data_IF_437569298314
#
_entry.id   IF_437569298314
#
_cell.length_a   1.000
_cell.length_b   1.000
_cell.length_c   1.000
_cell.angle_alpha   90.00
_cell.angle_beta   90.00
_cell.angle_gamma   90.00
#
_symmetry.space_group_name_H-M   'P 1'
#
loop_
_entity.id
_entity.type
_entity.pdbx_description
1 polymer ?
#
# COMPACT_ATOMS: atom_id res chain seq x y z
N UNK A 1 -7.22 20.99 -7.44
CA UNK A 1 -7.55 20.04 -6.78
C UNK A 1 -9.20 19.49 -6.36
N UNK A 2 -9.20 18.08 -7.30
CA UNK A 2 -10.58 17.38 -7.34
C UNK A 2 -11.13 17.51 -5.92
N UNK A 3 -12.17 18.15 -6.16
CA UNK A 3 -12.74 18.11 -4.20
C UNK A 3 -13.41 17.32 -4.18
N UNK A 4 -13.87 15.66 -4.51
CA UNK A 4 -14.43 14.93 -4.30
C UNK A 4 -14.31 13.37 -3.46
N UNK A 5 -13.11 13.19 -3.07
CA UNK A 5 -12.46 12.12 -2.06
C UNK A 5 -11.32 12.73 -1.37
N UNK A 6 -11.76 12.65 0.17
CA UNK A 6 -10.18 12.48 0.70
C UNK A 6 -9.30 11.60 1.05
N UNK A 7 -8.30 12.38 1.06
CA UNK A 7 -6.18 11.42 0.70
C UNK A 7 -6.81 10.56 1.45
N UNK A 8 -7.58 10.62 2.60
CA UNK A 8 -7.70 9.44 3.90
C UNK A 8 -8.83 8.34 3.36
N UNK A 9 -9.81 8.07 2.57
CA UNK A 9 -10.67 7.44 2.02
C UNK A 9 -9.98 6.84 0.65
N UNK A 10 -9.59 7.65 -0.02
CA UNK A 10 -8.70 7.05 -1.41
C UNK A 10 -8.01 5.93 -0.91
N UNK A 11 -6.90 6.09 0.23
CA UNK A 11 -6.02 5.13 0.77
C UNK A 11 -6.67 4.34 1.93
N UNK A 12 -7.92 3.87 2.44
CA UNK A 12 -8.85 3.44 3.01
C UNK A 12 -9.43 2.52 1.99
N UNK A 13 -9.62 3.40 0.64
CA UNK A 13 -10.86 2.34 -0.28
C UNK A 13 -9.29 1.31 -0.93
N UNK A 14 -8.08 1.67 -1.12
CA UNK A 14 -7.21 1.36 -1.99
C UNK A 14 -6.83 0.45 -0.98
N UNK A 15 -6.50 0.50 0.43
CA UNK A 15 -6.09 -0.43 1.06
C UNK A 15 -6.84 -1.38 1.50
N UNK A 16 -8.14 -1.62 1.41
CA UNK A 16 -9.73 -2.63 1.83
C UNK A 16 -9.24 -3.22 0.29
N UNK A 17 -9.80 -2.61 -0.73
CA UNK A 17 -9.89 -3.46 -2.38
C UNK A 17 -8.25 -4.52 -2.54
N UNK A 18 -7.53 -3.61 -2.14
CA UNK A 18 -5.87 -4.26 -2.01
C UNK A 18 -5.83 -5.58 -1.17
N UNK A 19 -6.58 -5.70 0.09
CA UNK A 19 -6.85 -6.72 0.53
C UNK A 19 -7.41 -7.78 0.40
N UNK A 20 -8.37 -7.27 -0.32
CA UNK A 20 -9.44 -8.13 -1.04
C UNK A 20 -9.20 -8.93 -1.95
N UNK A 21 -8.29 -8.02 -3.12
CA UNK A 21 -7.90 -8.80 -4.19
C UNK A 21 -6.45 -9.34 -4.17
N UNK A 22 -5.84 -9.02 -2.54
CA UNK A 22 -4.77 -10.46 -2.82
C UNK A 22 -5.15 -11.74 -1.77
N UNK A 23 -6.30 -11.23 -1.06
CA UNK A 23 -7.02 -12.94 -0.44
C UNK A 23 -7.66 -13.56 -1.97
N UNK A 24 -8.33 -12.83 -3.13
CA UNK A 24 -8.98 -13.58 -3.90
C UNK A 24 -7.58 -13.84 -4.71
N UNK A 25 -6.71 -13.35 -5.17
CA UNK A 25 -5.36 -14.12 -5.50
C UNK A 25 -4.94 -15.43 -4.86
N UNK A 26 -4.79 -15.55 -3.55
CA UNK A 26 -4.79 -16.40 -2.73
C UNK A 26 -5.99 -17.88 -2.85
N UNK A 27 -6.89 -17.60 -2.92
CA UNK A 27 -7.87 -18.52 -3.05
C UNK A 27 -8.74 -18.75 -4.19
N UNK A 28 -8.15 -18.03 -5.26
CA UNK A 28 -7.98 -18.60 -6.60
C UNK A 28 -7.17 -19.08 -7.35
N UNK A 29 -7.02 -19.98 -8.28
CA UNK A 29 -5.88 -20.37 -8.79
C UNK A 29 -5.96 -20.51 -10.51
N UNK A 30 -5.14 -20.51 -11.16
CA UNK A 30 -4.93 -20.07 -12.77
C UNK A 30 -4.71 -18.62 -12.85
N UNK A 31 -5.51 -18.61 -14.52
CA UNK A 31 -5.80 -17.09 -15.36
C UNK A 31 -6.51 -16.49 -14.11
N UNK A 32 -7.53 -16.83 -13.67
CA UNK A 32 -8.51 -15.50 -12.31
C UNK A 32 -7.37 -14.86 -11.34
N UNK A 33 -6.48 -15.56 -11.03
CA UNK A 33 -5.32 -15.24 -10.18
C UNK A 33 -4.50 -13.96 -10.74
N UNK A 34 -4.16 -14.56 -11.87
CA UNK A 34 -3.65 -13.43 -12.87
C UNK A 34 -4.25 -12.22 -13.06
N UNK A 35 -5.72 -12.13 -13.06
CA UNK A 35 -7.12 -11.12 -12.77
C UNK A 35 -6.70 -10.07 -12.04
N UNK A 36 -6.74 -10.88 -10.95
CA UNK A 36 -6.99 -10.57 -9.62
C UNK A 36 -5.60 -9.88 -8.85
N UNK A 37 -4.44 -10.46 -9.44
CA UNK A 37 -3.21 -9.27 -9.38
C UNK A 37 -3.32 -8.06 -10.08
N UNK A 38 -3.39 -8.23 -11.56
CA UNK A 38 -3.87 -7.29 -12.11
C UNK A 38 -4.80 -5.77 -11.48
N UNK A 39 -5.45 -6.45 -11.18
CA UNK A 39 -6.62 -5.47 -10.34
C UNK A 39 -5.68 -4.76 -8.73
N UNK A 40 -4.94 -5.54 -8.50
CA UNK A 40 -3.94 -5.06 -6.93
C UNK A 40 -3.83 -4.18 -7.61
N UNK A 41 -2.61 -4.27 -9.08
CA UNK A 41 -1.65 -3.30 -9.42
C UNK A 41 -2.79 -1.90 -9.25
N UNK A 42 -3.91 -1.91 -9.68
CA UNK A 42 -5.12 -0.86 -10.11
C UNK A 42 -4.79 -0.04 -8.75
N UNK A 43 -5.32 -1.10 -7.58
CA UNK A 43 -5.41 -0.69 -6.41
C UNK A 43 -4.41 0.26 -5.60
N UNK A 44 -3.01 -0.09 -6.36
CA UNK A 44 -1.87 0.04 -5.86
C UNK A 44 -1.42 1.55 -6.40
N UNK A 45 -1.53 2.15 -7.46
CA UNK A 45 -1.81 3.11 -8.26
C UNK A 45 -2.58 4.54 -7.64
N UNK A 46 -3.73 4.12 -6.70
CA UNK A 46 -4.43 5.12 -5.87
C UNK A 46 -3.05 5.57 -4.51
N UNK A 47 -2.47 4.70 -3.95
CA UNK A 47 -1.77 4.55 -2.66
C UNK A 47 -0.60 5.79 -2.86
N UNK A 48 0.32 5.58 -3.78
CA UNK A 48 1.33 6.42 -3.83
C UNK A 48 0.67 8.11 -3.74
N UNK A 49 -0.22 8.90 -4.64
CA UNK A 49 -0.71 10.42 -4.39
C UNK A 49 -1.66 10.09 -3.47
N UNK A 50 -2.11 9.29 -2.53
CA UNK A 50 -2.76 9.15 -2.03
C UNK A 50 -1.98 9.35 -0.25
N UNK A 51 -0.70 9.09 -0.27
CA UNK A 51 0.15 8.83 1.13
C UNK A 51 1.34 10.01 1.04
N UNK A 52 1.51 10.36 0.08
CA UNK A 52 1.97 11.71 0.04
C UNK A 52 1.89 13.12 0.73
N UNK A 53 0.57 13.25 -0.18
CA UNK A 53 0.47 14.99 0.76
C UNK A 53 -0.92 14.42 1.82
N UNK A 54 -0.60 13.26 2.65
CA UNK A 54 -1.25 12.60 3.79
C UNK A 54 0.14 13.28 4.79
N UNK A 55 1.28 12.51 4.25
CA UNK A 55 1.89 12.74 4.92
C UNK A 55 2.73 13.81 5.61
N UNK A 56 2.85 14.59 4.38
CA UNK A 56 3.33 16.05 4.44
C UNK A 56 2.31 16.80 5.08
N UNK A 57 1.15 16.47 5.23
CA UNK A 57 -0.06 17.59 5.45
C UNK A 57 0.84 18.34 6.92
N UNK A 58 0.45 19.56 7.26
CA UNK A 58 0.81 19.95 8.52
C UNK A 58 2.07 20.11 9.27
N UNK A 59 2.96 19.85 8.19
CA UNK A 59 4.45 19.95 8.40
C UNK A 59 5.09 21.15 8.41
N UNK A 60 3.90 22.28 7.51
CA UNK A 60 5.08 23.41 7.74
C UNK A 60 6.33 23.42 6.86
N UNK A 61 6.97 24.13 8.03
CA UNK A 61 8.79 24.55 6.88
C UNK A 61 9.14 23.21 7.09
N UNK A 62 8.94 22.10 7.40
CA UNK A 62 9.66 20.85 7.37
C UNK A 62 8.45 20.14 6.22
N UNK A 63 8.24 20.04 5.31
CA UNK A 63 7.52 19.50 4.23
C UNK A 63 8.18 19.03 3.58
N UNK A 64 9.63 19.86 3.42
CA UNK A 64 10.93 19.45 2.49
C UNK A 64 11.48 18.08 3.11
N UNK A 65 11.61 18.66 4.25
CA UNK A 65 12.38 17.33 5.05
C UNK A 65 11.45 16.21 5.19
N UNK A 66 10.02 16.13 5.68
CA UNK A 66 8.87 15.13 5.47
C UNK A 66 9.06 14.08 3.78
N UNK A 67 9.17 15.62 3.22
CA UNK A 67 9.09 14.47 1.59
C UNK A 67 10.88 13.57 1.27
N UNK A 68 11.64 14.34 1.65
CA UNK A 68 13.13 13.50 1.87
C UNK A 68 13.23 12.58 2.45
N UNK A 69 12.50 12.37 3.63
CA UNK A 69 12.05 10.84 4.10
C UNK A 69 11.95 10.42 3.91
N UNK A 70 10.60 10.26 3.38
CA UNK A 70 9.72 9.69 2.35
C UNK A 70 10.18 8.71 1.14
N UNK A 71 11.47 9.42 0.35
CA UNK A 71 11.84 8.93 -0.54
C UNK A 71 12.69 7.99 -0.32
N UNK A 72 13.90 8.41 1.70
CA UNK A 72 14.74 7.80 1.54
C UNK A 72 14.24 5.89 2.52
N UNK A 73 13.06 6.24 2.66
CA UNK A 73 12.03 5.15 3.10
C UNK A 73 11.85 4.42 1.97
N UNK A 74 11.36 4.94 0.51
CA UNK A 74 11.34 3.78 -0.29
C UNK A 74 12.17 3.21 -0.86
N UNK A 75 13.66 3.69 -0.50
CA UNK A 75 15.20 3.03 -0.73
C UNK A 75 15.27 2.32 0.27
N UNK A 76 14.97 2.48 1.43
CA UNK A 76 15.32 1.22 2.48
C UNK A 76 13.98 -0.28 2.12
N UNK A 77 13.15 0.41 1.34
CA UNK A 77 12.59 -0.66 0.73
C UNK A 77 12.37 -2.03 -0.36
N UNK A 78 13.83 -1.33 -0.53
CA UNK A 78 14.18 -2.65 -1.57
C UNK A 78 14.81 -4.07 -0.89
N UNK A 79 14.56 -3.62 0.39
CA UNK A 79 14.59 -5.31 1.07
C UNK A 79 13.38 -6.18 0.38
N UNK A 80 12.52 -5.35 0.37
CA UNK A 80 11.17 -6.41 0.57
C UNK A 80 11.34 -7.45 -1.10
N UNK A 81 11.74 -6.96 -2.22
CA UNK A 81 11.45 -7.54 -3.62
C UNK A 81 12.38 -8.95 -3.57
N UNK A 82 13.62 -8.96 -2.74
CA UNK A 82 14.19 -10.09 -2.36
C UNK A 82 13.90 -11.41 -1.73
N UNK A 83 13.43 -10.50 -0.53
CA UNK A 83 12.23 -11.23 -0.01
C UNK A 83 10.77 -12.22 -0.39
N UNK A 84 10.81 -11.31 -0.75
CA UNK A 84 9.09 -11.46 -1.93
C UNK A 84 9.69 -13.00 -3.24
N UNK A 85 11.10 -12.09 -3.76
CA UNK A 85 11.57 -13.48 -4.53
C UNK A 85 12.17 -15.14 -4.12
N UNK A 86 12.52 -15.00 -2.73
CA UNK A 86 12.84 -15.97 -2.06
C UNK A 86 11.87 -16.87 -1.58
N UNK A 87 10.77 -15.87 -1.42
CA UNK A 87 9.49 -16.98 -1.11
C UNK A 87 9.14 -17.51 -2.41
N UNK A 88 8.80 -16.90 -3.10
CA UNK A 88 7.89 -17.47 -4.69
C UNK A 88 8.85 -18.71 -5.26
N UNK A 89 10.47 -18.41 -4.79
CA UNK A 89 11.23 -19.34 -5.61
C UNK A 89 11.21 -21.01 -4.87
N UNK A 90 11.15 -20.47 -3.65
CA UNK A 90 10.23 -21.71 -2.23
C UNK A 90 9.21 -22.22 -2.19
N UNK A 91 7.99 -21.16 -2.18
CA UNK A 91 6.63 -21.74 -2.06
C UNK A 91 5.89 -21.09 -3.51
N UNK A 92 5.41 -21.60 -3.84
CA UNK A 92 4.79 -21.06 -5.22
C UNK A 92 4.00 -19.85 -5.55
N UNK A 93 4.37 -19.05 -6.55
CA UNK A 93 4.01 -17.51 -6.68
C UNK A 93 2.74 -16.98 -5.57
N UNK A 94 1.69 -17.74 -5.47
CA UNK A 94 0.65 -17.17 -4.56
C UNK A 94 1.43 -17.33 -3.31
N UNK A 95 1.74 -17.96 -2.54
CA UNK A 95 2.27 -18.01 -1.07
C UNK A 95 3.42 -16.70 -1.00
N UNK A 96 3.57 -16.07 -2.01
CA UNK A 96 4.64 -14.90 -1.78
C UNK A 96 3.63 -13.65 -1.86
N UNK A 97 2.46 -13.92 -2.05
CA UNK A 97 1.14 -12.84 -1.85
C UNK A 97 0.92 -12.94 -0.66
N UNK A 98 1.29 -13.93 0.80
CA UNK A 98 1.10 -13.62 1.78
C UNK A 98 2.38 -12.66 2.64
N UNK A 99 3.02 -12.19 2.04
CA UNK A 99 3.97 -10.71 2.45
C UNK A 99 3.38 -9.69 1.98
N UNK A 100 2.12 -9.55 1.33
CA UNK A 100 1.72 -8.33 0.62
C UNK A 100 0.64 -8.12 1.63
N UNK A 101 -0.14 -9.06 2.08
CA UNK A 101 -1.40 -8.67 2.95
C UNK A 101 -0.64 -7.79 4.31
N UNK A 102 0.25 -8.55 4.96
CA UNK A 102 0.39 -7.42 6.63
C UNK A 102 0.96 -5.97 5.97
N UNK A 103 1.30 -5.74 4.79
CA UNK A 103 1.80 -4.55 4.39
C UNK A 103 0.88 -3.47 3.85
N UNK A 104 -0.42 -4.02 3.33
CA UNK A 104 -1.28 -3.62 2.98
C UNK A 104 -2.23 -3.31 4.57
N UNK A 105 -2.24 -4.26 5.29
CA UNK A 105 -2.89 -4.33 6.40
C UNK A 105 -1.97 -2.92 7.37
N UNK A 106 -0.77 -2.59 7.18
CA UNK A 106 -0.13 -1.80 7.69
C UNK A 106 -0.74 -0.36 6.92
N UNK A 107 -0.58 -0.26 6.01
CA UNK A 107 -1.19 1.04 5.28
C UNK A 107 -2.93 1.27 5.46
N UNK A 108 -3.67 0.00 5.83
CA UNK A 108 -4.85 0.21 6.31
C UNK A 108 -4.97 0.99 7.79
N UNK A 109 -3.84 0.70 8.79
CA UNK A 109 -3.68 0.92 9.82
C UNK A 109 -3.53 2.68 9.94
N UNK A 110 -2.48 2.90 9.08
CA UNK A 110 -1.73 3.88 8.80
C UNK A 110 -3.04 4.82 8.37
N UNK A 111 -3.89 4.67 7.23
CA UNK A 111 -5.15 5.47 7.18
C UNK A 111 -6.23 5.27 7.68
N UNK A 112 -6.69 4.64 8.89
CA UNK A 112 -7.62 4.42 9.86
C UNK A 112 -6.86 5.05 11.36
N UNK A 113 -6.00 4.51 11.62
CA UNK A 113 -5.57 5.39 13.03
C UNK A 113 -4.62 6.68 12.91
N UNK A 114 -3.83 6.34 11.86
CA UNK A 114 -2.17 7.36 11.42
C UNK A 114 -3.29 8.97 11.64
N UNK A 115 -4.42 8.82 10.79
CA UNK A 115 -5.03 10.30 10.74
C UNK A 115 -5.85 10.59 12.12
N UNK A 116 -6.37 9.88 12.43
CA UNK A 116 -6.83 10.32 14.02
C UNK A 116 -5.99 10.99 15.13
N UNK A 117 -4.70 10.23 15.21
CA UNK A 117 -3.78 10.69 15.92
C UNK A 117 -3.01 11.84 15.83
N UNK A 118 -3.66 12.92 14.40
CA UNK A 118 -3.44 14.20 14.30
C UNK A 118 -4.66 15.49 14.63
N UNK A 119 -4.73 14.69 15.10
CA UNK A 119 -6.74 15.38 15.51
C UNK A 119 -6.86 15.98 16.68
N UNK A 120 -6.07 15.00 17.89
CA UNK A 120 -6.16 15.24 19.29
C UNK A 120 -4.92 16.15 19.54
#
# INVERSE_FOLDING_TARGET
IPRFISQEKALQVSAVTGVLFALGALFTHGYTSVLFISLLGLANSLIFPAIWPLAIEGLGRFTKLGSSLLIMAIAGGAVLPPLYGLLADHSSPQHAYWLVIPCYLFLLYYGTVGHKARRA
#
